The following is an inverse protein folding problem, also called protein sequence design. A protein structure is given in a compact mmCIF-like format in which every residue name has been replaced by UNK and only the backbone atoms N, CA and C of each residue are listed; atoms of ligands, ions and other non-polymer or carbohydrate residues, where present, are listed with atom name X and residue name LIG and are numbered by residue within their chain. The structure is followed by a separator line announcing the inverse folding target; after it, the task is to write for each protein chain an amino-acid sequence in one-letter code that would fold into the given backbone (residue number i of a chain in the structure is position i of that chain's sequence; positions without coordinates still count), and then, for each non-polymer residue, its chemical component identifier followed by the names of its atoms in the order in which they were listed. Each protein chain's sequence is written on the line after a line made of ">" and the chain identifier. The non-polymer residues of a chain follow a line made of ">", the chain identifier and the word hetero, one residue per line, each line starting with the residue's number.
data_IF_092818282257
#
_entry.id   IF_092818282257
#
_cell.length_a   1.000
_cell.length_b   1.000
_cell.length_c   1.000
_cell.angle_alpha   90.00
_cell.angle_beta   90.00
_cell.angle_gamma   90.00
#
_symmetry.space_group_name_H-M   'P 1'
#
loop_
_entity.id
_entity.type
_entity.pdbx_description
1 polymer ?
#
# COMPACT_ATOMS: atom_id res chain seq x y z
N UNK A 1 -11.01 9.14 8.18
CA UNK A 1 -11.55 9.96 9.65
C UNK A 1 -10.40 9.84 10.55
N UNK A 2 -9.22 8.88 10.50
CA UNK A 2 -8.27 8.97 11.41
C UNK A 2 -7.15 9.60 11.22
N UNK A 3 -6.57 10.15 9.70
CA UNK A 3 -6.05 10.71 9.20
C UNK A 3 -6.16 12.31 9.36
N UNK A 4 -7.32 12.34 9.34
CA UNK A 4 -8.06 13.70 9.54
C UNK A 4 -8.42 14.61 10.81
N UNK A 5 -8.21 13.47 11.84
CA UNK A 5 -8.37 13.65 13.10
C UNK A 5 -6.90 14.27 13.43
N UNK A 6 -5.73 13.22 13.20
CA UNK A 6 -4.53 13.20 13.40
C UNK A 6 -3.94 14.65 12.75
N UNK A 7 -4.11 15.19 11.08
CA UNK A 7 -3.91 16.65 10.94
C UNK A 7 -4.94 17.33 11.75
N UNK A 8 -5.96 17.26 12.48
CA UNK A 8 -6.68 18.35 13.01
C UNK A 8 -6.11 18.84 14.38
N UNK A 9 -5.33 17.47 15.25
CA UNK A 9 -4.58 17.54 16.19
C UNK A 9 -2.93 18.11 16.19
N UNK A 10 -2.87 18.52 14.47
CA UNK A 10 -1.18 18.68 14.44
C UNK A 10 -0.28 17.99 14.80
N UNK A 11 -0.42 16.41 14.68
CA UNK A 11 0.28 16.06 14.69
C UNK A 11 0.61 14.76 13.46
N UNK A 12 2.26 14.70 13.39
CA UNK A 12 2.20 14.22 11.90
C UNK A 12 2.31 12.87 11.87
N UNK A 13 1.47 12.35 10.70
CA UNK A 13 1.45 11.01 10.71
C UNK A 13 0.43 10.65 9.37
N UNK A 14 1.42 9.47 8.25
CA UNK A 14 0.77 9.50 6.87
C UNK A 14 -0.08 8.42 6.48
N UNK A 15 -1.07 8.27 5.92
CA UNK A 15 -1.42 6.41 5.72
C UNK A 15 -1.21 6.13 4.25
N UNK A 16 -0.53 4.57 4.37
CA UNK A 16 -0.11 4.01 3.39
C UNK A 16 -0.71 2.93 2.70
N UNK A 17 -1.55 3.24 1.60
CA UNK A 17 -2.45 2.37 0.71
C UNK A 17 -2.09 1.58 -0.37
N UNK A 18 -2.84 1.24 -1.22
CA UNK A 18 -3.04 1.10 -2.66
C UNK A 18 -3.62 2.22 -3.54
N UNK A 19 -3.81 2.22 -4.38
CA UNK A 19 -4.34 3.09 -5.56
C UNK A 19 -5.36 2.12 -5.71
N UNK A 20 -6.40 1.78 -5.83
CA UNK A 20 -7.35 0.78 -6.72
C UNK A 20 -8.01 1.71 -7.49
N UNK A 21 -8.16 1.12 -8.99
CA UNK A 21 -9.02 1.33 -10.04
C UNK A 21 -10.34 1.40 -9.38
N UNK A 22 -10.98 0.06 -9.40
CA UNK A 22 -12.00 -0.33 -8.86
C UNK A 22 -12.65 -0.40 -7.36
N UNK A 23 -13.31 0.37 -6.69
CA UNK A 23 -13.57 -0.01 -5.20
C UNK A 23 -14.56 -1.27 -5.41
N UNK A 24 -15.22 -1.31 -4.25
CA UNK A 24 -16.59 -2.08 -4.08
C UNK A 24 -17.20 -2.02 -5.64
N UNK A 25 -17.89 -3.23 -6.07
CA UNK A 25 -18.55 -3.45 -7.33
C UNK A 25 -19.47 -3.27 -7.00
N UNK A 26 -20.18 -2.26 -8.06
CA UNK A 26 -21.83 -1.76 -8.10
C UNK A 26 -22.46 -3.06 -8.46
N UNK A 27 -23.73 -2.97 -7.82
CA UNK A 27 -24.88 -3.86 -7.77
C UNK A 27 -26.01 -3.02 -9.33
N UNK A 28 -26.49 -4.16 -9.69
CA UNK A 28 -27.33 -3.66 -10.59
C UNK A 28 -28.49 -4.68 -10.79
N UNK A 29 -29.26 -4.45 -11.29
CA UNK A 29 -30.58 -5.34 -11.53
C UNK A 29 -30.50 -5.96 -13.21
N UNK A 30 -30.70 -7.18 -13.45
CA UNK A 30 -30.70 -7.89 -14.70
C UNK A 30 -31.52 -9.03 -14.20
N UNK A 31 -32.41 -8.96 -15.40
CA UNK A 31 -33.48 -10.22 -15.59
C UNK A 31 -33.71 -10.82 -13.85
N UNK A 32 -34.13 -9.76 -13.46
CA UNK A 32 -34.73 -9.99 -12.25
C UNK A 32 -33.67 -10.77 -10.82
N UNK A 33 -32.53 -10.56 -11.59
CA UNK A 33 -31.20 -11.07 -10.74
C UNK A 33 -30.26 -9.96 -10.33
N UNK A 34 -29.36 -10.22 -8.92
CA UNK A 34 -28.87 -9.31 -8.96
C UNK A 34 -27.35 -9.78 -9.18
N UNK A 35 -26.82 -8.64 -10.10
CA UNK A 35 -25.37 -8.66 -10.92
C UNK A 35 -24.60 -7.95 -10.61
N UNK A 36 -23.08 -7.93 -10.30
CA UNK A 36 -21.95 -7.36 -9.85
C UNK A 36 -21.34 -6.52 -11.25
N UNK A 37 -21.28 -5.42 -11.34
CA UNK A 37 -20.35 -4.71 -12.26
C UNK A 37 -19.38 -3.58 -11.59
N UNK A 38 -18.34 -3.55 -12.46
CA UNK A 38 -17.13 -2.39 -12.31
C UNK A 38 -17.58 -1.18 -11.77
N UNK A 39 -16.94 -0.81 -10.90
CA UNK A 39 -17.47 0.68 -10.14
C UNK A 39 -16.01 1.17 -10.13
N UNK A 40 -15.56 1.92 -11.14
CA UNK A 40 -14.58 2.84 -11.46
C UNK A 40 -14.62 4.16 -10.44
N UNK A 41 -13.59 4.45 -9.56
CA UNK A 41 -13.94 5.61 -8.79
C UNK A 41 -12.87 6.93 -9.08
N UNK A 42 -11.49 6.08 -9.28
CA UNK A 42 -10.68 7.05 -10.04
C UNK A 42 -10.99 7.77 -10.90
N UNK A 43 -11.05 9.09 -10.88
CA UNK A 43 -11.87 10.17 -12.03
C UNK A 43 -10.10 10.43 -12.65
N UNK A 44 -10.24 10.86 -13.84
CA UNK A 44 -9.44 11.96 -14.65
C UNK A 44 -9.14 13.16 -13.46
N UNK A 45 -9.97 13.86 -13.34
CA UNK A 45 -9.59 15.58 -12.85
C UNK A 45 -9.66 14.71 -10.69
N UNK A 46 -9.42 13.68 -10.27
CA UNK A 46 -9.27 13.26 -8.79
C UNK A 46 -7.87 14.07 -8.19
N UNK A 47 -8.35 13.87 -6.79
CA UNK A 47 -7.26 14.81 -5.83
C UNK A 47 -5.96 14.13 -5.57
N UNK A 48 -5.89 12.68 -6.86
CA UNK A 48 -4.36 12.14 -6.79
C UNK A 48 -3.26 12.83 -7.61
N UNK A 49 -2.04 13.36 -6.68
CA UNK A 49 -1.01 13.77 -7.08
C UNK A 49 0.23 12.77 -7.34
N UNK A 50 0.17 12.80 -8.79
CA UNK A 50 1.43 11.79 -9.53
C UNK A 50 3.00 12.65 -8.61
N UNK A 51 3.60 11.39 -8.08
CA UNK A 51 4.73 12.48 -7.14
C UNK A 51 5.98 12.28 -7.79
N UNK A 52 6.06 11.36 -9.28
CA UNK A 52 6.92 10.82 -9.97
C UNK A 52 7.95 9.71 -9.29
N UNK A 53 7.77 9.71 -8.00
CA UNK A 53 8.15 8.64 -7.34
C UNK A 53 7.65 7.30 -7.82
N UNK A 54 8.75 6.09 -8.02
CA UNK A 54 8.89 4.66 -8.34
C UNK A 54 9.67 4.11 -7.22
N UNK A 55 9.29 2.47 -7.44
CA UNK A 55 9.87 2.26 -6.30
C UNK A 55 9.70 0.53 -6.96
N UNK A 56 10.75 -0.46 -7.00
CA UNK A 56 10.89 -1.76 -7.50
C UNK A 56 10.50 -2.92 -6.65
N UNK A 57 9.26 -3.45 -6.67
CA UNK A 57 8.75 -4.44 -5.80
C UNK A 57 8.95 -5.81 -6.14
N UNK A 58 10.04 -6.72 -5.64
CA UNK A 58 10.49 -7.90 -5.86
C UNK A 58 9.96 -8.95 -5.25
N UNK A 59 9.02 -9.76 -6.33
CA UNK A 59 8.57 -11.16 -6.19
C UNK A 59 9.87 -12.58 -6.30
N UNK A 60 9.29 -13.44 -5.95
CA UNK A 60 9.96 -14.54 -6.08
C UNK A 60 10.37 -15.04 -7.27
N UNK A 61 9.26 -14.48 -8.39
CA UNK A 61 9.49 -15.33 -9.76
C UNK A 61 9.34 -13.94 -10.46
N UNK A 62 9.02 -12.87 -10.55
CA UNK A 62 9.09 -11.30 -11.13
C UNK A 62 9.11 -10.16 -10.24
N UNK A 63 9.12 -9.24 -10.69
CA UNK A 63 9.42 -8.11 -10.27
C UNK A 63 8.13 -6.89 -10.50
N UNK A 64 7.32 -6.04 -10.08
CA UNK A 64 6.44 -5.26 -10.09
C UNK A 64 7.57 -3.85 -9.80
N UNK A 65 7.31 -2.75 -10.78
CA UNK A 65 7.00 -1.22 -10.78
C UNK A 65 6.19 -1.18 -10.37
N UNK A 66 6.61 0.34 -9.15
CA UNK A 66 5.23 0.93 -8.45
C UNK A 66 5.30 2.33 -9.23
N UNK A 67 4.18 3.33 -9.03
CA UNK A 67 4.24 4.77 -8.79
C UNK A 67 3.41 4.83 -7.80
N UNK A 68 3.90 6.12 -7.44
CA UNK A 68 3.09 6.48 -5.78
C UNK A 68 2.43 8.07 -6.11
N UNK A 69 1.32 7.94 -5.72
CA UNK A 69 0.31 8.90 -5.83
C UNK A 69 0.27 9.76 -4.30
N UNK A 70 -0.09 10.52 -4.24
CA UNK A 70 -0.38 11.53 -2.84
C UNK A 70 -2.07 11.89 -2.94
N UNK A 71 -2.35 11.67 -1.94
CA UNK A 71 -3.87 12.84 -1.18
C UNK A 71 -3.15 13.65 0.09
N UNK A 72 -3.04 14.80 -0.12
CA UNK A 72 -3.17 15.62 0.81
C UNK A 72 -4.23 15.90 1.57
N UNK A 73 -4.13 15.28 2.93
CA UNK A 73 -4.95 15.45 4.02
C UNK A 73 -5.02 16.67 5.34
N UNK A 74 -6.05 17.89 4.96
CA UNK A 74 -6.00 18.76 5.56
C UNK A 74 -6.34 19.04 6.71
N UNK A 75 -5.95 19.19 8.08
CA UNK A 75 -6.18 19.68 9.04
C UNK A 75 -7.08 20.87 9.51
N UNK A 76 -7.78 20.98 10.89
CA UNK A 76 -8.90 22.11 10.68
C UNK A 76 -8.05 23.83 10.77
N UNK A 77 -7.07 23.61 11.04
CA UNK A 77 -5.81 24.63 11.41
C UNK A 77 -4.74 24.57 10.36
N UNK A 78 -3.76 24.57 10.51
CA UNK A 78 -2.41 24.29 9.43
C UNK A 78 -1.95 22.75 9.53
N UNK A 79 -2.58 21.42 10.04
CA UNK A 79 -2.08 20.61 10.07
C UNK A 79 -2.39 20.10 8.81
N UNK A 80 -1.33 19.50 8.12
CA UNK A 80 -1.15 18.63 6.96
C UNK A 80 -0.55 17.05 6.76
N UNK A 81 -0.84 16.27 6.96
CA UNK A 81 -0.55 14.91 6.07
C UNK A 81 -0.90 14.52 5.07
N UNK A 82 -0.02 13.03 4.49
CA UNK A 82 -0.67 12.72 3.33
C UNK A 82 -1.01 11.38 3.60
N UNK A 83 -2.06 10.74 2.41
CA UNK A 83 -2.29 9.65 1.78
C UNK A 83 -1.41 9.11 0.76
N UNK A 84 -0.53 8.23 1.23
CA UNK A 84 0.34 7.40 0.52
C UNK A 84 0.13 6.48 -0.48
N UNK A 85 -0.74 6.33 -1.73
CA UNK A 85 -1.45 5.32 -2.30
C UNK A 85 -0.36 4.93 -3.64
N UNK A 86 -0.04 3.44 -3.53
CA UNK A 86 0.78 2.91 -4.33
C UNK A 86 -0.36 2.31 -5.35
N UNK A 87 0.43 2.32 -6.35
CA UNK A 87 -0.33 1.80 -7.97
C UNK A 87 1.08 0.95 -8.41
N UNK A 88 0.57 -0.04 -9.60
CA UNK A 88 1.30 -1.04 -10.62
C UNK A 88 1.03 -0.22 -11.51
N UNK A 89 2.65 0.52 -12.56
CA UNK A 89 2.64 1.23 -13.32
C UNK A 89 2.23 0.40 -14.50
N UNK A 90 1.98 -1.07 -15.00
CA UNK A 90 1.50 -1.96 -15.99
C UNK A 90 0.05 -2.65 -15.54
N UNK A 91 -0.86 -1.93 -14.41
CA UNK A 91 -2.21 -2.00 -14.88
C UNK A 91 -3.08 -2.06 -16.01
N UNK A 92 -3.88 -2.70 -16.08
CA UNK A 92 -4.74 -2.68 -17.44
C UNK A 92 -5.99 -3.24 -16.90
N UNK A 93 -7.38 -2.00 -17.42
CA UNK A 93 -8.26 -2.03 -16.88
C UNK A 93 -8.90 -3.18 -17.88
N UNK A 94 -8.67 -2.84 -19.45
CA UNK A 94 -9.00 -3.87 -20.46
C UNK A 94 -8.90 -5.43 -19.86
N UNK A 95 -8.63 -5.50 -18.99
CA UNK A 95 -8.78 -7.59 -19.03
C UNK A 95 -9.81 -8.15 -18.07
N UNK A 96 -10.77 -6.84 -17.73
CA UNK A 96 -11.99 -7.01 -17.02
C UNK A 96 -13.09 -7.95 -18.11
N UNK A 97 -13.36 -8.94 -17.98
CA UNK A 97 -14.56 -9.44 -18.54
C UNK A 97 -16.08 -9.95 -18.02
N UNK A 98 -16.69 -10.07 -18.67
CA UNK A 98 -18.10 -10.78 -17.69
C UNK A 98 -18.56 -9.75 -16.14
N UNK A 99 -18.37 -8.68 -16.26
CA UNK A 99 -18.84 -8.27 -14.90
C UNK A 99 -17.78 -7.48 -14.03
N UNK A 100 -17.61 -8.62 -13.24
CA UNK A 100 -15.74 -8.35 -12.35
C UNK A 100 -15.08 -9.21 -12.65
N UNK A 101 -15.48 -10.15 -13.56
CA UNK A 101 -13.82 -11.71 -13.56
C UNK A 101 -12.56 -11.12 -14.43
N UNK A 102 -11.35 -11.58 -14.12
CA UNK A 102 -10.13 -10.87 -14.49
C UNK A 102 -9.64 -12.33 -14.08
N UNK A 103 -8.10 -12.54 -15.09
CA UNK A 103 -7.44 -13.84 -14.62
C UNK A 103 -6.42 -13.11 -13.95
N UNK A 104 -6.91 -13.76 -12.82
CA UNK A 104 -5.98 -13.35 -11.72
C UNK A 104 -4.76 -14.03 -11.66
N UNK A 105 -3.87 -14.27 -12.17
CA UNK A 105 -3.04 -14.83 -12.59
C UNK A 105 -1.85 -13.76 -13.32
N UNK A 106 -2.10 -12.69 -13.81
CA UNK A 106 -2.03 -12.08 -14.42
C UNK A 106 -1.73 -10.63 -13.20
N UNK A 107 -0.52 -11.07 -12.72
CA UNK A 107 -0.34 -10.11 -11.53
C UNK A 107 -0.34 -8.74 -11.64
N UNK A 108 0.95 -8.58 -12.80
CA UNK A 108 1.30 -7.48 -13.50
C UNK A 108 -0.24 -6.54 -13.94
N UNK A 109 -0.98 -7.13 -14.30
CA UNK A 109 -2.04 -6.27 -14.69
C UNK A 109 -2.98 -6.28 -13.64
N UNK A 110 -3.39 -6.72 -13.37
CA UNK A 110 -4.48 -6.51 -12.02
C UNK A 110 -4.02 -6.50 -10.35
N UNK A 111 -3.24 -6.60 -9.89
CA UNK A 111 -2.60 -6.51 -8.39
C UNK A 111 -3.25 -5.40 -7.99
N UNK A 112 -3.54 -3.92 -8.62
CA UNK A 112 -4.51 -2.70 -8.23
C UNK A 112 -5.30 -2.72 -9.01
N UNK A 113 -6.20 -4.07 -9.54
CA UNK A 113 -7.32 -3.67 -10.18
C UNK A 113 -8.71 -3.35 -9.22
N UNK A 114 -8.59 -4.09 -8.26
CA UNK A 114 -9.88 -4.60 -7.59
C UNK A 114 -9.70 -4.29 -5.82
N UNK A 115 -10.00 -3.39 -5.02
CA UNK A 115 -9.81 -3.62 -3.75
C UNK A 115 -10.27 -4.96 -3.03
N UNK A 116 -11.04 -5.91 -3.64
CA UNK A 116 -11.46 -6.83 -2.66
C UNK A 116 -11.60 -8.13 -4.00
N UNK A 117 -10.71 -8.42 -4.75
CA UNK A 117 -10.69 -9.63 -5.54
C UNK A 117 -11.61 -10.57 -5.19
N UNK A 118 -11.80 -11.25 -5.63
CA UNK A 118 -12.44 -12.83 -5.33
C UNK A 118 -11.69 -13.73 -4.77
N UNK A 119 -11.52 -13.81 -3.82
CA UNK A 119 -10.68 -14.69 -3.22
C UNK A 119 -11.27 -16.73 -2.80
N UNK A 120 -12.22 -16.65 -3.20
CA UNK A 120 -12.66 -17.90 -3.46
C UNK A 120 -11.67 -19.29 -3.82
N UNK A 121 -10.80 -19.00 -4.67
CA UNK A 121 -9.94 -19.95 -5.12
C UNK A 121 -8.83 -19.77 -4.62
N UNK A 122 -7.45 -20.49 -5.31
CA UNK A 122 -6.06 -20.72 -4.87
C UNK A 122 -5.36 -19.30 -5.55
N UNK A 123 -5.77 -18.83 -7.04
CA UNK A 123 -4.94 -17.95 -7.48
C UNK A 123 -5.65 -16.51 -6.93
N UNK A 124 -6.86 -16.29 -6.33
CA UNK A 124 -7.53 -14.97 -5.76
C UNK A 124 -7.10 -14.77 -3.92
N UNK A 125 -6.71 -15.73 -3.32
CA UNK A 125 -5.63 -15.84 -2.00
C UNK A 125 -4.41 -15.46 -2.31
N UNK A 126 -4.12 -16.00 -3.56
CA UNK A 126 -2.35 -15.36 -4.05
C UNK A 126 -2.31 -13.95 -4.41
N UNK A 127 -2.90 -13.43 -4.81
CA UNK A 127 -3.71 -12.25 -5.78
C UNK A 127 -3.78 -11.22 -4.28
N UNK A 128 -4.56 -11.92 -3.30
CA UNK A 128 -4.49 -10.99 -1.93
C UNK A 128 -3.08 -10.67 -1.18
N UNK A 129 -2.27 -11.86 -1.32
CA UNK A 129 -1.18 -11.90 -0.68
C UNK A 129 0.01 -11.22 -1.24
N UNK A 130 0.12 -11.14 -2.67
CA UNK A 130 0.52 -10.10 -3.38
C UNK A 130 0.43 -8.61 -3.00
N UNK A 131 -1.07 -8.29 -3.01
CA UNK A 131 -1.48 -6.83 -2.63
C UNK A 131 -0.88 -6.04 -1.25
N UNK A 132 -0.85 -7.41 -0.48
CA UNK A 132 -0.25 -6.98 1.27
C UNK A 132 1.41 -6.60 0.92
N UNK A 133 2.23 -7.62 0.09
CA UNK A 133 3.34 -7.50 0.38
C UNK A 133 3.59 -6.40 -0.65
N UNK A 134 2.94 -5.99 -1.57
CA UNK A 134 3.41 -5.02 -2.73
C UNK A 134 2.51 -3.95 -2.02
N UNK A 135 2.32 -3.21 -1.06
CA UNK A 135 1.48 -2.23 -0.07
C UNK A 135 2.88 -2.34 0.71
N UNK A 136 3.19 -3.17 1.56
CA UNK A 136 4.53 -3.35 2.72
C UNK A 136 5.93 -2.72 2.31
N UNK A 137 6.16 -3.22 0.91
CA UNK A 137 7.44 -3.49 0.42
C UNK A 137 7.45 -2.19 -0.05
N UNK A 138 6.36 -1.47 -0.73
CA UNK A 138 6.53 0.69 -1.23
C UNK A 138 6.46 1.10 -0.13
N UNK A 139 5.86 0.77 0.91
CA UNK A 139 5.75 1.46 2.11
C UNK A 139 7.20 1.49 3.26
N UNK A 140 7.81 0.80 2.81
CA UNK A 140 8.50 0.54 3.86
C UNK A 140 9.78 0.82 3.07
N UNK A 141 10.09 0.78 1.81
CA UNK A 141 11.20 1.97 0.51
C UNK A 141 10.90 3.26 0.72
N UNK A 142 9.27 3.66 1.12
CA UNK A 142 8.99 4.99 1.30
C UNK A 142 9.86 5.84 2.27
N UNK A 143 9.43 4.87 3.90
CA UNK A 143 9.95 5.04 4.75
C UNK A 143 11.66 5.36 4.78
N UNK A 144 12.03 4.63 4.40
CA UNK A 144 13.87 4.66 4.10
C UNK A 144 14.46 5.94 3.41
N UNK A 145 13.69 5.68 2.21
CA UNK A 145 14.20 6.65 1.35
C UNK A 145 13.93 8.15 1.99
N UNK A 146 13.11 8.59 2.88
CA UNK A 146 12.64 9.76 3.40
C UNK A 146 13.64 9.66 4.56
N UNK A 147 14.06 9.13 5.17
CA UNK A 147 14.90 9.08 6.53
C UNK A 147 16.37 9.77 6.15
N UNK A 148 16.54 8.93 4.36
CA UNK A 148 17.85 9.00 4.48
C UNK A 148 18.03 10.35 3.22
N UNK A 149 16.92 11.53 3.10
CA UNK A 149 16.80 12.27 2.33
C UNK A 149 16.74 13.40 3.42
N UNK A 150 16.13 12.98 4.70
CA UNK A 150 16.32 14.01 5.37
C UNK A 150 17.71 13.80 6.57
N UNK A 151 18.88 12.97 5.82
CA UNK A 151 19.79 12.73 6.60
C UNK A 151 19.53 12.15 7.94
N UNK A 152 18.93 11.10 8.64
CA UNK A 152 18.65 10.60 9.53
C UNK A 152 19.41 9.07 9.50
N UNK A 153 20.24 8.63 10.60
CA UNK A 153 20.66 7.22 10.66
C UNK A 153 19.98 6.60 10.95
N UNK A 154 19.86 5.38 10.09
CA UNK A 154 18.55 4.24 10.14
C UNK A 154 18.93 3.67 11.21
N UNK A 155 20.06 3.25 11.47
CA UNK A 155 20.13 2.50 12.98
C UNK A 155 19.36 3.01 13.74
N UNK A 156 19.12 4.83 13.41
CA UNK A 156 18.19 5.19 14.62
C UNK A 156 16.85 5.43 14.42
N UNK A 157 16.32 4.85 13.46
CA UNK A 157 14.75 4.60 12.84
C UNK A 157 13.70 5.00 14.33
N UNK A 158 13.60 4.23 15.09
CA UNK A 158 12.65 4.45 16.12
C UNK A 158 12.53 5.84 16.71
N UNK A 159 13.64 6.40 16.22
CA UNK A 159 13.72 7.80 17.12
C UNK A 159 13.12 8.72 16.12
N UNK A 160 12.45 8.45 14.97
CA UNK A 160 12.07 9.55 13.94
C UNK A 160 10.88 8.54 13.44
N UNK A 161 10.41 7.14 13.36
CA UNK A 161 9.26 6.43 12.67
C UNK A 161 8.68 5.88 13.40
N UNK A 162 7.55 5.72 13.51
CA UNK A 162 6.82 4.53 14.28
C UNK A 162 5.90 4.45 13.14
N UNK A 163 5.32 2.90 13.04
CA UNK A 163 4.70 2.15 12.02
C UNK A 163 3.62 1.42 13.23
N UNK A 164 2.22 2.27 12.32
CA UNK A 164 1.31 1.47 13.10
C UNK A 164 0.57 0.40 11.57
N UNK A 165 0.45 -0.59 12.62
CA UNK A 165 -0.17 -1.66 11.59
C UNK A 165 -1.63 -1.63 12.00
N UNK A 166 -2.70 -1.71 10.98
CA UNK A 166 -4.43 -1.97 10.95
C UNK A 166 -3.75 -3.38 10.36
N UNK A 167 -4.69 -4.34 11.89
CA UNK A 167 -4.92 -5.68 11.33
C UNK A 167 -3.70 -6.21 11.02
N UNK A 168 -3.64 -7.70 10.87
CA UNK A 168 -2.39 -8.43 11.08
C UNK A 168 -1.57 -8.49 9.72
N UNK A 169 -1.98 -8.56 8.46
CA UNK A 169 -1.28 -8.76 7.17
C UNK A 169 -0.48 -7.99 7.27
N UNK A 170 -0.10 -6.80 7.27
CA UNK A 170 0.61 -5.66 6.90
C UNK A 170 1.88 -5.97 8.20
N UNK A 171 1.55 -7.05 9.00
CA UNK A 171 2.99 -7.30 9.76
C UNK A 171 4.30 -7.69 8.92
N UNK A 172 3.57 -8.18 7.44
CA UNK A 172 5.18 -8.53 6.56
C UNK A 172 5.89 -7.29 6.65
N UNK A 173 5.38 -6.20 7.14
CA UNK A 173 6.70 -4.80 6.86
C UNK A 173 8.05 -4.92 8.15
N UNK A 174 7.49 -6.43 8.83
CA UNK A 174 8.68 -5.97 9.91
C UNK A 174 9.68 -7.63 9.20
N UNK A 175 9.79 -8.50 8.23
CA UNK A 175 10.59 -8.73 7.76
C UNK A 175 10.92 -8.34 5.79
N UNK A 176 10.08 -7.49 5.57
CA UNK A 176 10.58 -6.59 4.97
C UNK A 176 11.48 -5.37 4.87
N UNK A 177 11.46 -4.90 6.41
CA UNK A 177 12.19 -4.11 6.54
C UNK A 177 13.36 -4.44 6.92
N UNK A 178 13.66 -5.60 7.87
CA UNK A 178 15.05 -6.32 8.09
C UNK A 178 15.51 -6.36 6.55
N UNK A 179 14.92 -6.99 5.46
CA UNK A 179 15.50 -7.20 4.07
C UNK A 179 16.29 -5.77 3.62
N UNK A 180 15.41 -4.39 3.64
CA UNK A 180 15.72 -3.89 2.82
C UNK A 180 17.43 -2.97 3.66
N UNK A 181 16.96 -3.02 5.20
CA UNK A 181 18.23 -2.44 5.68
C UNK A 181 19.35 -4.00 5.42
N UNK A 182 19.11 -4.79 5.51
CA UNK A 182 20.42 -5.65 5.02
C UNK A 182 21.02 -5.42 3.61
N UNK A 183 19.82 -5.02 2.67
CA UNK A 183 20.74 -4.46 1.52
C UNK A 183 20.98 -2.90 1.76
N UNK A 184 20.84 -2.45 2.58
CA UNK A 184 21.53 -1.55 2.89
C UNK A 184 22.81 -1.54 3.89
N UNK A 185 23.46 -2.58 3.67
CA UNK A 185 24.46 -3.14 4.41
C UNK A 185 24.65 -3.00 6.13
N UNK A 186 23.38 -3.09 6.69
CA UNK A 186 23.32 -3.29 7.69
C UNK A 186 23.37 -4.67 8.38
N UNK A 187 23.57 -4.90 9.16
CA UNK A 187 23.81 -6.38 10.09
C UNK A 187 22.69 -6.78 10.09
N UNK A 188 22.58 -8.63 9.48
CA UNK A 188 21.31 -8.77 10.03
C UNK A 188 20.74 -8.96 11.21
N UNK A 189 21.25 -9.00 12.90
CA UNK A 189 20.71 -8.99 13.75
C UNK A 189 20.55 -7.48 13.90
N UNK A 190 21.89 -6.97 13.86
CA UNK A 190 21.47 -4.92 14.02
C UNK A 190 19.94 -4.67 13.36
N UNK A 191 19.67 -4.97 11.91
CA UNK A 191 18.68 -4.80 11.25
C UNK A 191 17.24 -5.19 11.95
N UNK A 192 16.90 -6.88 12.81
CA UNK A 192 16.16 -7.67 13.42
C UNK A 192 16.02 -6.12 14.45
N UNK A 193 16.73 -5.62 15.58
CA UNK A 193 16.65 -4.92 16.65
C UNK A 193 16.22 -3.77 16.07
N UNK A 194 16.47 -2.82 15.34
CA UNK A 194 16.08 -1.67 14.58
C UNK A 194 14.61 -1.74 14.05
N UNK A 195 14.13 -3.04 13.15
CA UNK A 195 12.76 -3.70 13.05
C UNK A 195 12.28 -3.41 14.35
N UNK A 196 12.39 -4.04 15.44
CA UNK A 196 11.62 -4.36 16.55
C UNK A 196 11.43 -3.15 17.52
N UNK A 197 12.15 -2.11 17.01
CA UNK A 197 11.76 -1.31 17.96
C UNK A 197 11.23 0.30 17.11
N UNK A 198 11.10 0.23 15.86
CA UNK A 198 10.23 0.93 15.26
C UNK A 198 8.85 0.36 14.94
N UNK A 199 8.18 -0.87 15.38
CA UNK A 199 6.89 -1.24 14.80
C UNK A 199 6.84 -1.07 16.87
N UNK A 200 4.75 -0.94 16.23
CA UNK A 200 4.00 -0.98 17.41
C UNK A 200 3.87 -2.41 17.40
N UNK A 201 4.30 -2.95 18.57
CA UNK A 201 3.99 -4.20 19.00
C UNK A 201 2.57 -5.08 19.11
N UNK A 202 1.81 -6.10 18.18
CA UNK A 202 1.21 -6.05 18.15
C UNK A 202 -0.12 -6.50 19.58
N UNK A 203 0.79 -6.89 20.27
CA UNK A 203 0.48 -7.03 21.79
C UNK A 203 0.12 -6.44 22.90
N UNK A 204 0.03 -5.05 22.08
CA UNK A 204 -0.60 -3.65 22.40
C UNK A 204 -2.45 -3.23 21.47
N UNK A 205 -2.67 -4.20 20.88
CA UNK A 205 -3.72 -4.36 20.14
C UNK A 205 -4.88 -4.90 20.39
#
# INVERSE_FOLDING_TARGET
>A
CFLDSIATLGLSGDGIGLNYHMGLFKQIFENRRQKEVPNPWIEPEGWLCDTGISFEVPFRDFTLTSALYDIDVAGYENGKNKLHLFDVKSIDEGIIRNGITFDKREVAKNLTLFLYPDDSDEAGNLLRIYQQYFMVSNGAQLILMECEEKGWDLRKLHEHVAIQINDTHPSMVIPELIRLLVKKNIDFNEAIEIARTSGIPLDKL
#
